data_IF_089448522800
#
_entry.id   IF_089448522800
#
_cell.length_a   1.000
_cell.length_b   1.000
_cell.length_c   1.000
_cell.angle_alpha   90.00
_cell.angle_beta   90.00
_cell.angle_gamma   90.00
#
_symmetry.space_group_name_H-M   'P 1'
#
loop_
_entity.id
_entity.type
_entity.pdbx_description
1 polymer ?
#
# COMPACT_ATOMS: atom_id res chain seq x y z
N UNK A 1 1.58 -13.37 -16.64
CA UNK A 1 2.92 -13.13 -16.71
C UNK A 1 4.03 -12.84 -15.83
N UNK A 2 3.40 -12.74 -14.15
CA UNK A 2 3.93 -11.79 -13.42
C UNK A 2 4.80 -12.98 -12.41
N UNK A 3 5.26 -14.38 -12.53
CA UNK A 3 5.06 -14.99 -11.02
C UNK A 3 6.45 -15.55 -11.49
N UNK A 4 8.00 -14.65 -11.52
CA UNK A 4 8.92 -14.72 -11.58
C UNK A 4 9.57 -14.92 -9.79
N UNK A 5 9.33 -13.71 -9.71
CA UNK A 5 9.95 -13.80 -7.90
C UNK A 5 9.71 -13.92 -6.91
N UNK A 6 8.68 -15.04 -6.73
CA UNK A 6 7.70 -15.30 -5.90
C UNK A 6 8.68 -16.93 -5.13
N UNK A 7 9.51 -17.63 -6.42
CA UNK A 7 9.67 -18.70 -5.48
C UNK A 7 11.37 -18.97 -5.46
N UNK A 8 11.85 -17.74 -4.78
CA UNK A 8 13.08 -17.96 -4.54
C UNK A 8 12.82 -18.07 -3.02
N UNK A 9 11.97 -17.41 -2.11
CA UNK A 9 12.14 -17.48 -0.80
C UNK A 9 12.44 -18.76 0.11
N UNK A 10 11.61 -19.87 -0.03
CA UNK A 10 11.79 -21.26 0.94
C UNK A 10 12.37 -22.22 0.59
N UNK A 11 13.36 -22.14 -0.75
CA UNK A 11 14.16 -23.53 -0.61
C UNK A 11 15.11 -23.75 -0.02
N UNK A 12 15.02 -23.70 1.29
CA UNK A 12 16.30 -24.18 2.37
C UNK A 12 15.77 -24.69 3.60
N UNK A 13 15.19 -25.86 3.65
CA UNK A 13 14.88 -27.06 4.91
C UNK A 13 14.56 -28.13 3.79
N UNK A 14 15.66 -28.52 3.39
CA UNK A 14 16.19 -29.82 3.29
C UNK A 14 17.25 -30.35 2.13
N UNK A 15 18.35 -29.36 2.68
CA UNK A 15 19.73 -30.18 2.31
C UNK A 15 20.67 -30.55 3.19
N UNK A 16 20.17 -31.69 3.99
CA UNK A 16 21.04 -32.49 4.43
C UNK A 16 21.61 -33.74 3.20
N UNK A 17 23.06 -33.43 2.67
CA UNK A 17 23.92 -34.05 2.27
C UNK A 17 23.78 -34.63 1.25
N UNK A 18 24.20 -33.97 -0.04
CA UNK A 18 25.22 -34.49 -1.32
C UNK A 18 24.96 -33.28 -2.51
N UNK A 19 25.30 -32.17 -2.10
CA UNK A 19 25.77 -31.15 -3.24
C UNK A 19 26.48 -30.46 -2.95
N UNK A 20 27.79 -30.10 -2.66
CA UNK A 20 28.80 -29.16 -1.87
C UNK A 20 29.04 -29.07 -3.26
N UNK A 21 29.93 -29.64 -4.13
CA UNK A 21 31.16 -29.72 -5.36
C UNK A 21 30.08 -28.89 -6.62
N UNK A 22 29.51 -28.73 -6.83
CA UNK A 22 28.43 -27.90 -7.81
C UNK A 22 28.30 -26.68 -7.82
N UNK A 23 27.58 -26.03 -6.58
CA UNK A 23 27.15 -24.53 -6.25
C UNK A 23 28.52 -24.17 -6.22
N UNK A 24 29.51 -24.25 -5.41
CA UNK A 24 30.84 -24.06 -4.93
C UNK A 24 31.22 -23.63 -6.15
N UNK A 25 31.61 -24.52 -7.32
CA UNK A 25 32.09 -24.12 -8.42
C UNK A 25 31.28 -23.06 -9.64
N UNK A 26 29.90 -23.02 -9.41
CA UNK A 26 29.28 -22.04 -9.97
C UNK A 26 29.47 -20.12 -9.11
N UNK A 27 29.42 -20.56 -7.77
CA UNK A 27 30.03 -19.46 -6.98
C UNK A 27 31.51 -19.26 -7.43
N UNK A 28 32.35 -19.80 -7.81
CA UNK A 28 33.45 -19.50 -7.74
C UNK A 28 33.51 -18.84 -9.43
N UNK A 29 32.65 -19.38 -10.36
CA UNK A 29 32.77 -18.46 -11.13
C UNK A 29 32.08 -16.83 -11.95
N UNK A 30 31.23 -16.54 -10.70
CA UNK A 30 30.89 -15.11 -10.70
C UNK A 30 31.58 -14.41 -11.30
N UNK A 31 31.54 -13.40 -11.68
CA UNK A 31 32.21 -12.25 -12.22
C UNK A 31 32.08 -11.07 -10.81
N UNK A 32 33.33 -10.38 -10.64
CA UNK A 32 33.45 -9.62 -9.34
C UNK A 32 31.92 -8.35 -9.19
N UNK A 33 31.65 -8.32 -8.50
CA UNK A 33 30.39 -7.39 -8.08
C UNK A 33 29.02 -8.47 -8.26
N UNK A 34 28.88 -9.17 -8.81
CA UNK A 34 27.71 -10.12 -9.01
C UNK A 34 27.81 -11.37 -7.59
N UNK A 35 28.47 -11.39 -6.83
CA UNK A 35 28.70 -11.61 -5.19
C UNK A 35 27.74 -10.72 -4.19
N UNK A 36 28.17 -9.80 -4.54
CA UNK A 36 27.42 -8.26 -3.88
C UNK A 36 26.28 -8.08 -4.01
N UNK A 37 25.60 -7.70 -5.27
CA UNK A 37 24.27 -7.92 -5.53
C UNK A 37 23.46 -9.21 -5.05
N UNK A 38 23.82 -10.10 -5.41
CA UNK A 38 23.09 -11.22 -4.39
C UNK A 38 22.95 -11.20 -3.15
N UNK A 39 23.74 -10.77 -2.41
CA UNK A 39 24.45 -10.44 -1.17
C UNK A 39 22.95 -9.48 -0.74
N UNK A 40 23.09 -8.39 -1.17
CA UNK A 40 22.27 -7.63 -0.94
C UNK A 40 21.26 -7.37 -1.15
N UNK A 41 21.03 -8.06 -1.73
CA UNK A 41 19.20 -8.59 -2.82
C UNK A 41 18.63 -9.47 -1.09
N UNK A 42 19.01 -10.17 -1.29
CA UNK A 42 19.00 -11.34 -0.38
C UNK A 42 18.34 -10.66 1.30
N UNK A 43 19.80 -9.60 1.87
CA UNK A 43 19.27 -8.42 2.94
C UNK A 43 18.33 -7.16 2.55
N UNK A 44 17.83 -7.15 1.23
CA UNK A 44 16.89 -6.27 0.96
C UNK A 44 15.49 -6.84 1.29
N UNK A 45 15.19 -8.40 1.01
CA UNK A 45 14.67 -9.10 0.11
C UNK A 45 13.82 -9.93 1.82
N UNK A 46 14.82 -9.65 2.35
CA UNK A 46 14.59 -10.19 4.37
C UNK A 46 14.01 -9.55 5.38
N UNK A 47 13.81 -7.88 4.35
CA UNK A 47 13.55 -6.70 5.61
C UNK A 47 14.54 -6.32 6.06
N UNK A 48 16.08 -7.14 6.24
CA UNK A 48 17.00 -7.23 6.98
C UNK A 48 17.34 -5.67 7.30
N UNK A 49 17.37 -4.76 6.87
CA UNK A 49 17.82 -2.94 6.46
C UNK A 49 19.10 -2.95 7.91
N UNK A 50 19.42 -3.36 9.44
CA UNK A 50 20.23 -3.60 10.16
C UNK A 50 21.45 -3.55 9.52
N UNK A 51 21.39 -4.73 9.05
CA UNK A 51 22.37 -5.58 8.28
C UNK A 51 23.37 -4.61 7.31
N UNK A 52 22.79 -4.29 6.33
CA UNK A 52 23.11 -2.84 5.32
C UNK A 52 23.43 -1.95 5.65
N UNK A 53 22.65 -1.29 6.53
CA UNK A 53 23.51 0.01 7.59
C UNK A 53 24.78 -0.43 8.12
N UNK A 54 24.69 -1.01 8.60
CA UNK A 54 25.87 -1.26 9.87
C UNK A 54 27.46 -1.07 8.72
N UNK A 55 27.41 -1.34 7.06
CA UNK A 55 27.99 -1.24 6.43
C UNK A 55 29.14 0.23 6.36
N UNK A 56 28.19 1.03 6.77
CA UNK A 56 28.46 2.38 7.15
C UNK A 56 29.29 2.67 8.18
N UNK A 57 29.31 1.87 9.17
CA UNK A 57 30.01 1.94 10.31
C UNK A 57 31.65 2.69 10.26
N UNK A 58 32.69 3.04 10.92
CA UNK A 58 33.91 3.65 10.93
C UNK A 58 34.65 1.91 10.73
N UNK A 59 35.62 1.77 10.20
CA UNK A 59 36.27 0.67 9.50
C UNK A 59 35.78 -0.32 9.34
N UNK A 60 34.00 -0.39 8.67
CA UNK A 60 33.57 -1.67 8.35
C UNK A 60 33.64 -1.96 7.55
N UNK A 61 33.75 -0.74 6.10
CA UNK A 61 34.53 -0.81 4.75
C UNK A 61 35.68 -1.39 4.84
N UNK A 62 36.69 -1.39 5.46
CA UNK A 62 37.81 -2.13 5.89
C UNK A 62 37.92 -3.62 6.10
N UNK A 63 36.56 -3.87 6.83
CA UNK A 63 35.99 -5.14 7.19
C UNK A 63 35.20 -5.69 6.45
N UNK A 64 34.60 -5.45 5.22
CA UNK A 64 34.11 -5.73 3.87
C UNK A 64 34.13 -7.07 3.02
N UNK A 65 35.79 -7.49 3.55
CA UNK A 65 36.42 -8.83 2.94
C UNK A 65 35.45 -9.72 4.00
N UNK A 66 34.56 -9.51 5.26
CA UNK A 66 33.42 -10.46 6.06
C UNK A 66 32.29 -10.42 5.12
N UNK A 67 31.60 -9.93 4.65
CA UNK A 67 29.78 -9.86 4.40
C UNK A 67 29.65 -11.14 3.26
N UNK A 68 28.97 -11.76 4.51
CA UNK A 68 28.82 -13.14 4.17
C UNK A 68 26.87 -14.04 4.20
N UNK A 69 26.73 -14.28 2.81
CA UNK A 69 25.35 -14.92 3.41
C UNK A 69 25.48 -16.17 3.86
N UNK A 70 25.99 -16.69 5.11
CA UNK A 70 25.86 -18.07 5.42
C UNK A 70 25.70 -19.25 4.75
N UNK A 71 24.71 -19.36 3.65
CA UNK A 71 24.84 -19.99 2.99
C UNK A 71 25.59 -19.83 1.42
N UNK A 72 25.93 -19.07 1.32
CA UNK A 72 27.08 -19.84 0.22
C UNK A 72 28.38 -19.08 0.43
N UNK A 73 28.90 -18.99 1.68
CA UNK A 73 30.70 -19.31 2.23
C UNK A 73 31.61 -18.18 1.22
N UNK A 74 30.99 -17.37 0.82
CA UNK A 74 31.64 -16.55 0.00
C UNK A 74 31.43 -14.94 0.78
N UNK A 75 32.23 -13.93 0.37
CA UNK A 75 32.56 -12.32 0.96
C UNK A 75 32.54 -11.82 0.23
N UNK A 76 32.07 -10.79 0.13
CA UNK A 76 32.19 -9.15 -0.57
C UNK A 76 33.57 -8.90 -0.51
N UNK A 77 34.33 -8.50 -1.40
CA UNK A 77 35.36 -8.15 -1.90
C UNK A 77 35.52 -6.73 -2.36
N UNK A 78 36.81 -6.25 -2.29
CA UNK A 78 37.52 -4.72 -2.44
C UNK A 78 37.05 -4.74 -4.00
N UNK A 79 37.61 -5.79 -4.29
CA UNK A 79 37.17 -5.82 -6.24
C UNK A 79 35.92 -6.15 -6.30
N UNK A 80 34.74 -6.57 -5.95
CA UNK A 80 33.31 -7.02 -5.97
C UNK A 80 32.85 -4.93 -5.68
N UNK A 81 33.54 -4.33 -5.11
CA UNK A 81 33.00 -3.16 -4.29
C UNK A 81 33.47 -2.14 -5.75
N UNK A 82 34.82 -2.24 -6.06
CA UNK A 82 35.34 -1.15 -7.35
C UNK A 82 34.81 -1.68 -8.24
N UNK A 83 34.59 -2.62 -8.82
CA UNK A 83 33.93 -3.30 -10.09
C UNK A 83 31.97 -2.54 -9.97
N UNK A 84 31.07 -2.30 -8.64
CA UNK A 84 30.15 -1.82 -8.67
C UNK A 84 30.18 -0.92 -8.57
N UNK A 85 31.07 0.29 -8.18
CA UNK A 85 31.54 1.55 -8.09
C UNK A 85 31.52 2.14 -9.94
N UNK A 86 32.26 1.56 -10.36
CA UNK A 86 32.23 2.12 -11.99
C UNK A 86 31.03 2.00 -12.42
N UNK A 87 30.64 0.49 -12.55
CA UNK A 87 29.41 0.44 -12.90
C UNK A 87 28.42 1.32 -12.75
N UNK A 88 28.09 1.51 -11.14
CA UNK A 88 27.06 2.49 -10.64
C UNK A 88 26.81 3.76 -11.19
N UNK A 89 28.43 4.38 -11.35
CA UNK A 89 28.97 5.72 -11.54
C UNK A 89 28.93 5.82 -12.90
N UNK A 90 29.44 5.14 -13.79
CA UNK A 90 30.08 5.03 -15.30
C UNK A 90 31.54 5.55 -15.45
N UNK A 91 32.06 5.17 -13.97
CA UNK A 91 33.50 5.31 -13.87
C UNK A 91 34.32 4.50 -14.11
N UNK A 92 35.78 4.10 -14.15
CA UNK A 92 36.83 3.20 -14.76
C UNK A 92 37.89 3.24 -14.01
N UNK A 93 37.52 3.22 -12.33
CA UNK A 93 38.47 3.46 -11.52
C UNK A 93 39.09 2.37 -11.52
N UNK A 94 40.86 2.76 -11.33
CA UNK A 94 41.62 1.22 -11.13
C UNK A 94 42.06 0.72 -9.45
N UNK A 95 41.57 1.65 -8.86
CA UNK A 95 42.07 1.48 -7.02
C UNK A 95 41.15 2.11 -6.37
N UNK A 96 40.83 1.29 -5.28
CA UNK A 96 39.66 1.86 -4.60
C UNK A 96 40.14 2.51 -3.44
N UNK A 97 39.02 3.53 -3.21
CA UNK A 97 38.90 4.57 -2.01
C UNK A 97 38.19 3.85 -1.09
N UNK A 98 38.24 4.39 0.21
CA UNK A 98 37.05 3.91 1.59
C UNK A 98 35.71 4.45 0.99
N UNK A 99 35.79 6.00 0.55
CA UNK A 99 34.49 6.68 -0.22
C UNK A 99 33.42 5.61 -0.82
N UNK A 100 33.83 4.94 -2.00
CA UNK A 100 33.57 4.17 -2.77
C UNK A 100 32.56 3.09 -2.45
N UNK A 101 33.13 2.27 -1.17
CA UNK A 101 32.24 1.96 -0.28
C UNK A 101 31.14 2.31 0.12
N UNK A 102 30.91 3.27 0.82
CA UNK A 102 29.84 3.98 1.19
C UNK A 102 29.21 4.91 -0.21
N UNK A 103 29.59 5.13 -0.97
CA UNK A 103 28.96 5.28 -2.55
C UNK A 103 28.17 4.59 -3.00
N UNK A 104 28.59 3.35 -2.71
CA UNK A 104 27.67 1.95 -3.30
C UNK A 104 27.07 1.39 -2.48
N UNK A 105 27.49 1.66 -0.75
CA UNK A 105 26.29 1.43 0.07
C UNK A 105 24.85 2.05 -0.14
N UNK A 106 24.67 3.66 -0.41
CA UNK A 106 24.14 4.49 -0.63
C UNK A 106 23.11 4.13 -1.79
N UNK A 107 23.67 3.74 -2.89
CA UNK A 107 22.95 3.08 -3.61
C UNK A 107 21.64 1.71 -3.23
N UNK A 108 22.72 0.95 -2.72
CA UNK A 108 21.76 -0.29 -1.96
C UNK A 108 20.88 0.30 -0.88
N UNK A 109 21.08 1.18 -0.04
CA UNK A 109 20.02 1.54 0.89
C UNK A 109 18.93 2.19 0.21
N UNK A 110 18.91 3.20 -1.00
CA UNK A 110 18.34 3.22 -1.50
C UNK A 110 17.30 2.86 -2.31
N UNK A 111 17.88 1.52 -2.74
CA UNK A 111 17.37 0.42 -3.65
C UNK A 111 16.32 -0.17 -2.50
N UNK A 112 16.72 -0.48 -1.00
CA UNK A 112 15.77 -0.79 0.12
C UNK A 112 14.58 0.23 0.31
N UNK A 113 14.96 1.08 0.69
CA UNK A 113 14.16 2.14 0.68
C UNK A 113 12.91 2.28 -0.19
N UNK A 114 13.19 1.94 -1.94
CA UNK A 114 12.50 1.45 -2.90
C UNK A 114 11.47 0.54 -2.28
N UNK A 115 12.37 -0.77 -2.37
CA UNK A 115 11.38 -2.19 -2.01
C UNK A 115 10.87 -1.74 -0.91
N UNK A 116 10.87 -1.27 0.20
CA UNK A 116 10.42 -1.44 1.06
C UNK A 116 8.54 0.07 1.24
N UNK A 117 8.84 0.52 0.32
CA UNK A 117 7.53 1.56 -0.02
C UNK A 117 6.85 0.76 -1.03
N UNK A 118 7.58 0.10 -1.90
CA UNK A 118 6.80 -0.59 -2.83
C UNK A 118 5.91 -1.99 -1.73
N UNK A 119 6.35 -2.38 -1.12
CA UNK A 119 6.13 -3.85 -0.18
C UNK A 119 5.14 -3.30 0.64
N UNK A 120 5.40 -2.01 1.34
CA UNK A 120 4.01 -1.51 2.11
C UNK A 120 3.27 -1.17 1.41
N UNK A 121 2.81 -0.87 -0.03
CA UNK A 121 1.77 -0.67 -0.89
C UNK A 121 1.20 -1.31 -1.92
N UNK A 122 1.85 -2.68 -2.20
CA UNK A 122 1.75 -3.59 -3.23
C UNK A 122 0.80 -4.74 -1.80
N UNK A 123 1.60 -4.60 -0.69
CA UNK A 123 1.93 -6.28 0.04
C UNK A 123 1.32 -7.39 -0.63
N UNK A 124 2.23 -7.56 -1.12
CA UNK A 124 2.07 -8.82 -2.40
C UNK A 124 1.58 -10.05 -1.43
N UNK A 125 0.38 -11.20 -2.22
CA UNK A 125 0.40 -12.38 -1.23
C UNK A 125 1.42 -13.17 -2.33
N UNK A 126 2.29 -13.93 -1.06
CA UNK A 126 3.03 -15.24 -2.21
C UNK A 126 2.38 -16.48 -1.92
N UNK A 127 2.27 -17.00 -2.75
CA UNK A 127 1.93 -18.32 -3.23
C UNK A 127 3.34 -19.29 -3.50
N UNK A 128 3.32 -20.64 -1.92
CA UNK A 128 4.51 -21.18 -1.99
C UNK A 128 3.45 -22.92 -2.16
N UNK A 129 4.10 -23.79 -2.77
CA UNK A 129 4.06 -25.22 -2.87
C UNK A 129 4.23 -25.78 -0.88
N UNK A 130 3.15 -26.07 -0.11
CA UNK A 130 3.78 -26.60 0.67
C UNK A 130 4.78 -27.91 0.77
N UNK A 131 4.98 -28.45 1.64
CA UNK A 131 5.87 -29.81 1.78
C UNK A 131 4.80 -30.97 1.65
N UNK A 132 3.67 -30.94 0.91
CA UNK A 132 2.62 -31.85 0.59
C UNK A 132 2.77 -31.32 -0.81
N UNK A 133 3.03 -30.38 -1.47
CA UNK A 133 3.04 -29.89 -2.30
C UNK A 133 1.20 -29.22 -2.60
N UNK A 134 0.41 -29.01 -1.80
CA UNK A 134 -0.57 -27.99 -1.66
C UNK A 134 -0.31 -26.71 -1.79
N UNK A 135 -0.62 -25.90 -3.15
CA UNK A 135 -0.53 -24.33 -3.21
C UNK A 135 -1.18 -23.45 -1.80
N UNK A 136 -0.15 -22.72 -1.07
CA UNK A 136 -0.77 -22.26 0.14
C UNK A 136 -0.36 -20.21 -0.61
N UNK A 137 -1.40 -19.64 0.10
CA UNK A 137 -0.94 -18.30 -0.45
C UNK A 137 -1.01 -17.81 1.27
N UNK A 138 -0.02 -17.17 1.26
CA UNK A 138 0.75 -16.10 2.71
C UNK A 138 0.28 -15.07 2.48
N UNK A 139 -0.22 -13.77 2.45
CA UNK A 139 0.01 -13.05 3.21
C UNK A 139 1.36 -12.36 3.88
N UNK A 140 2.19 -11.25 3.70
CA UNK A 140 2.86 -10.59 4.16
C UNK A 140 2.60 -10.38 5.76
N UNK A 141 1.59 -10.06 5.82
CA UNK A 141 0.65 -10.02 7.25
C UNK A 141 -0.83 -10.20 7.09
N UNK A 142 -0.75 -11.19 8.19
CA UNK A 142 -1.51 -12.31 8.63
C UNK A 142 -2.55 -12.67 8.01
N UNK A 143 -2.87 -13.91 8.51
CA UNK A 143 -3.85 -15.03 7.78
C UNK A 143 -5.16 -14.50 8.37
N UNK A 144 -5.61 -13.42 7.76
CA UNK A 144 -7.28 -14.27 6.89
C UNK A 144 -8.27 -13.41 6.32
N UNK A 145 -9.07 -13.47 5.75
CA UNK A 145 -10.01 -13.34 5.32
C UNK A 145 -10.60 -12.38 4.14
N UNK A 146 -10.90 -13.12 3.08
CA UNK A 146 -12.33 -12.93 1.90
C UNK A 146 -12.24 -11.55 1.68
N UNK A 147 -11.50 -11.29 0.25
CA UNK A 147 -11.62 -10.49 -1.11
C UNK A 147 -13.00 -10.44 -1.41
N UNK A 148 -13.80 -9.53 -1.95
CA UNK A 148 -14.74 -9.16 -2.43
C UNK A 148 -14.79 -9.10 -3.98
N UNK A 149 -13.79 -9.02 -4.38
CA UNK A 149 -13.56 -8.86 -6.17
C UNK A 149 -12.60 -10.07 -6.28
N UNK A 150 -12.03 -11.04 -5.42
CA UNK A 150 -11.36 -12.80 -5.87
C UNK A 150 -9.84 -12.29 -5.73
N UNK A 151 -9.19 -13.27 -5.59
CA UNK A 151 -7.65 -13.59 -5.19
C UNK A 151 -6.98 -12.67 -6.24
N UNK A 152 -7.37 -12.62 -7.52
CA UNK A 152 -6.70 -11.56 -8.26
C UNK A 152 -6.59 -10.20 -8.38
N UNK A 153 -7.77 -9.93 -7.66
CA UNK A 153 -7.90 -8.10 -7.35
C UNK A 153 -7.75 -8.13 -5.26
N UNK A 154 -7.00 -9.15 -5.04
CA UNK A 154 -6.72 -8.39 -3.43
C UNK A 154 -6.03 -7.49 -2.93
N UNK A 155 -6.81 -7.07 -2.15
CA UNK A 155 -6.07 -5.94 -1.65
C UNK A 155 -5.89 -5.72 -0.20
N UNK A 156 -4.41 -5.12 -0.10
CA UNK A 156 -4.22 -5.42 1.43
C UNK A 156 -5.13 -4.38 2.62
N UNK A 157 -5.79 -4.83 3.47
CA UNK A 157 -6.47 -4.02 4.27
C UNK A 157 -6.11 -3.38 5.67
N UNK A 158 -4.42 -3.00 5.44
CA UNK A 158 -4.17 -2.78 6.45
C UNK A 158 -3.31 -1.40 5.61
N UNK A 159 -2.93 -1.37 4.26
CA UNK A 159 -2.86 0.01 3.16
C UNK A 159 -4.09 0.99 3.63
N UNK A 160 -3.97 2.29 3.10
CA UNK A 160 -5.19 3.32 3.37
C UNK A 160 -6.12 2.84 2.02
N UNK A 161 -5.69 2.28 0.94
CA UNK A 161 -6.71 2.50 -0.02
C UNK A 161 -7.35 0.75 0.31
N UNK A 162 -6.96 -0.34 0.68
CA UNK A 162 -7.54 -1.59 1.07
C UNK A 162 -8.45 -1.22 1.52
N UNK A 163 -8.82 -0.47 2.89
CA UNK A 163 -9.38 -0.21 4.39
C UNK A 163 -10.62 0.50 3.50
N UNK A 164 -9.98 1.93 3.05
CA UNK A 164 -11.62 2.33 2.07
C UNK A 164 -11.95 1.83 1.22
N UNK A 165 -11.85 0.62 0.22
CA UNK A 165 -12.31 -0.44 -0.40
C UNK A 165 -13.14 -1.08 0.44
N UNK A 166 -12.79 -2.01 1.18
CA UNK A 166 -13.45 -2.48 2.34
C UNK A 166 -14.48 -1.69 3.19
N UNK A 167 -14.63 -0.59 3.56
CA UNK A 167 -15.41 0.54 3.45
C UNK A 167 -16.74 0.78 2.96
N UNK A 168 -16.52 0.51 1.90
CA UNK A 168 -17.34 0.58 0.80
C UNK A 168 -18.38 -0.48 0.46
N UNK A 169 -17.47 -1.79 0.44
CA UNK A 169 -18.46 -2.91 -0.34
C UNK A 169 -19.03 -3.50 1.13
N UNK A 170 -18.69 -3.16 2.57
CA UNK A 170 -20.05 -3.73 3.50
C UNK A 170 -19.59 -4.70 4.18
N UNK A 171 -18.06 -4.99 3.99
CA UNK A 171 -17.29 -5.43 5.23
C UNK A 171 -16.16 -4.50 6.09
N UNK A 172 -16.42 -3.35 5.97
CA UNK A 172 -15.68 -2.29 7.24
C UNK A 172 -16.92 -1.26 7.01
N UNK A 173 -16.73 -0.61 8.33
CA UNK A 173 -17.70 0.38 8.63
C UNK A 173 -17.13 1.48 8.53
N UNK A 174 -18.22 2.33 7.95
CA UNK A 174 -18.05 3.81 7.16
C UNK A 174 -17.88 4.90 8.45
N UNK A 175 -18.82 4.05 9.74
CA UNK A 175 -19.28 4.98 11.09
C UNK A 175 -18.55 4.54 11.90
N UNK A 176 -17.28 3.77 11.84
CA UNK A 176 -16.20 3.54 12.98
C UNK A 176 -15.53 5.01 13.37
N UNK A 177 -15.67 5.54 14.91
CA UNK A 177 -14.53 5.96 15.50
C UNK A 177 -13.85 4.89 15.63
N UNK A 178 -12.79 6.11 15.53
CA UNK A 178 -11.27 5.49 15.99
C UNK A 178 -10.17 5.73 15.02
N UNK A 179 -10.06 5.65 14.07
CA UNK A 179 -8.69 6.35 13.18
C UNK A 179 -8.87 7.63 12.94
N UNK A 180 -8.10 8.73 13.92
CA UNK A 180 -8.67 10.10 13.96
C UNK A 180 -7.65 10.47 12.74
N UNK A 181 -6.23 9.99 11.94
CA UNK A 181 -5.67 10.63 11.31
C UNK A 181 -4.87 9.42 10.51
N UNK A 182 -3.94 9.84 9.17
CA UNK A 182 -3.02 8.87 8.32
C UNK A 182 -2.28 8.02 9.01
N UNK A 183 -1.46 8.18 10.47
CA UNK A 183 -0.87 7.74 10.85
C UNK A 183 -1.14 5.83 11.08
N UNK A 184 -2.04 5.58 11.14
CA UNK A 184 -2.81 4.12 11.17
C UNK A 184 -2.31 3.17 9.95
N UNK A 185 -1.63 4.11 8.99
CA UNK A 185 -1.94 2.74 7.53
C UNK A 185 -0.41 2.87 7.34
N UNK A 186 0.14 1.45 6.80
CA UNK A 186 1.11 1.22 6.68
C UNK A 186 1.97 1.52 5.62
N UNK A 187 1.30 2.59 4.55
CA UNK A 187 1.48 2.88 3.63
C UNK A 187 2.11 4.37 3.59
N UNK A 188 1.80 5.05 4.60
CA UNK A 188 1.85 6.18 4.64
C UNK A 188 2.93 6.79 5.49
N UNK A 189 3.20 6.34 6.87
CA UNK A 189 4.87 6.47 7.41
C UNK A 189 5.61 6.42 5.78
N UNK A 190 6.01 5.27 5.50
CA UNK A 190 7.15 5.13 4.81
C UNK A 190 7.20 6.28 3.34
N UNK A 191 6.24 7.04 2.96
CA UNK A 191 6.87 8.25 2.21
C UNK A 191 7.17 8.97 2.92
N UNK A 192 7.65 9.35 4.22
CA UNK A 192 8.25 9.92 4.39
C UNK A 192 9.67 9.93 4.34
N UNK A 193 10.00 8.52 4.69
CA UNK A 193 11.31 8.20 4.18
C UNK A 193 12.12 8.19 2.60
N UNK A 194 10.95 8.24 1.68
CA UNK A 194 11.26 8.57 0.45
C UNK A 194 11.63 10.18 0.41
N UNK A 195 11.32 11.02 1.07
CA UNK A 195 11.86 12.57 0.82
C UNK A 195 13.52 12.49 1.12
N UNK A 196 13.44 11.88 2.52
CA UNK A 196 14.79 12.10 2.80
C UNK A 196 16.06 11.75 2.38
N UNK A 197 16.61 12.83 1.89
CA UNK A 197 18.15 12.53 1.20
C UNK A 197 19.35 13.57 1.48
N UNK A 198 19.08 14.19 2.76
CA UNK A 198 20.09 14.58 3.64
C UNK A 198 20.44 14.09 4.91
N UNK A 199 21.19 14.79 5.74
CA UNK A 199 21.38 14.38 7.03
C UNK A 199 21.50 13.09 7.74
N UNK A 200 22.64 12.06 7.26
CA UNK A 200 22.62 10.55 7.12
C UNK A 200 23.61 10.56 8.81
N UNK A 201 22.87 9.36 9.32
CA UNK A 201 22.87 9.18 10.77
C UNK A 201 23.67 7.61 10.40
N UNK A 202 25.29 7.56 10.81
CA UNK A 202 25.58 6.99 10.53
C UNK A 202 25.34 5.35 11.56
N UNK A 203 24.61 6.15 12.36
CA UNK A 203 24.70 4.65 13.51
C UNK A 203 23.23 3.70 13.32
N UNK A 204 22.27 4.07 12.73
CA UNK A 204 20.94 3.80 12.31
C UNK A 204 20.97 3.47 10.68
N UNK A 205 21.76 4.28 10.34
CA UNK A 205 22.16 4.27 8.77
C UNK A 205 21.23 4.47 7.92
N UNK A 206 20.33 5.43 8.14
CA UNK A 206 19.07 6.19 8.16
C UNK A 206 19.43 7.72 7.80
N UNK A 207 18.83 8.58 6.72
CA UNK A 207 19.06 9.59 6.07
C UNK A 207 17.74 10.66 7.01
N UNK A 208 18.16 11.30 8.03
CA UNK A 208 17.25 11.66 9.15
C UNK A 208 16.37 13.21 8.58
N UNK A 209 17.31 13.90 7.55
CA UNK A 209 16.62 15.01 7.43
C UNK A 209 16.80 15.00 5.63
N UNK A 210 16.44 16.25 5.33
CA UNK A 210 15.67 16.61 3.75
C UNK A 210 16.49 18.05 3.16
N UNK A 211 17.12 17.85 1.73
CA UNK A 211 17.99 19.19 1.17
C UNK A 211 16.49 20.03 1.60
N UNK A 212 17.05 21.29 1.08
CA UNK A 212 15.51 22.33 0.62
C UNK A 212 14.74 21.80 -0.58
N UNK A 213 15.59 21.36 -1.58
CA UNK A 213 14.83 20.85 -2.58
C UNK A 213 13.57 20.13 -2.28
N UNK A 214 14.11 18.78 -1.94
CA UNK A 214 13.56 17.52 -1.18
C UNK A 214 12.37 18.19 -0.04
N UNK A 215 12.80 19.03 0.76
CA UNK A 215 11.99 19.47 1.57
C UNK A 215 10.76 20.68 0.80
N UNK A 216 11.30 21.40 -0.34
CA UNK A 216 9.87 21.63 -0.84
C UNK A 216 9.05 21.31 -1.76
N UNK A 217 9.72 19.86 -1.69
CA UNK A 217 8.53 18.36 -2.85
C UNK A 217 7.63 18.13 -1.63
N UNK A 218 8.35 17.95 -0.69
CA UNK A 218 7.75 17.53 0.66
C UNK A 218 6.19 18.33 0.99
N UNK A 219 6.64 19.72 1.25
CA UNK A 219 5.78 20.43 1.74
C UNK A 219 4.63 20.42 1.01
N UNK A 220 4.60 20.55 0.02
CA UNK A 220 3.79 20.70 -1.42
C UNK A 220 3.27 19.70 -1.79
N UNK A 221 4.14 18.32 -1.44
CA UNK A 221 2.82 17.26 -1.42
C UNK A 221 2.14 17.10 0.46
N UNK A 222 2.23 17.45 1.27
CA UNK A 222 1.91 17.52 2.31
C UNK A 222 0.68 18.56 2.06
N UNK A 223 0.89 19.61 1.69
CA UNK A 223 -0.15 20.74 1.65
C UNK A 223 -1.24 20.18 0.96
N UNK A 224 -1.25 19.06 -0.68
CA UNK A 224 -2.09 18.74 -1.25
C UNK A 224 -2.79 17.40 -0.81
N UNK A 225 -2.04 16.78 -0.27
CA UNK A 225 -3.02 15.63 1.08
C UNK A 225 -3.89 16.49 2.20
N UNK A 226 -3.05 17.11 2.69
CA UNK A 226 -3.56 17.67 3.87
C UNK A 226 -5.63 18.54 2.52
N UNK A 227 -5.16 19.43 1.99
CA UNK A 227 -5.99 19.36 0.81
C UNK A 227 -7.19 18.34 0.32
N UNK A 228 -6.88 17.29 -0.07
CA UNK A 228 -8.11 16.07 -0.20
C UNK A 228 -8.26 15.61 0.56
N UNK A 229 -7.51 15.14 1.81
CA UNK A 229 -7.79 14.49 2.99
C UNK A 229 -9.19 15.20 4.07
N UNK A 230 -9.00 16.58 4.06
CA UNK A 230 -9.71 17.14 4.69
C UNK A 230 -10.71 18.28 4.29
N UNK A 231 -10.24 18.33 2.64
CA UNK A 231 -11.16 19.06 2.16
C UNK A 231 -11.06 21.00 2.23
N UNK A 232 -10.33 21.11 3.25
CA UNK A 232 -9.31 22.73 3.46
C UNK A 232 -8.86 22.97 3.19
N UNK A 233 -9.36 24.40 2.18
CA UNK A 233 -8.07 25.10 1.72
C UNK A 233 -6.84 25.42 2.27
N UNK A 234 -6.33 25.75 3.68
CA UNK A 234 -5.35 25.93 4.39
C UNK A 234 -4.88 25.24 5.30
N UNK A 235 -3.81 24.64 5.19
CA UNK A 235 -3.24 23.97 6.24
C UNK A 235 -2.43 24.28 7.33
N UNK A 236 -2.72 24.25 8.34
CA UNK A 236 -2.25 24.75 9.55
C UNK A 236 -0.79 24.64 9.98
N UNK A 237 -0.01 25.68 10.63
CA UNK A 237 1.13 25.46 11.08
C UNK A 237 1.56 23.74 12.16
N UNK A 238 0.49 23.40 12.84
CA UNK A 238 0.40 22.58 13.35
C UNK A 238 0.64 20.51 12.66
N UNK A 239 0.55 20.81 11.36
CA UNK A 239 0.57 19.94 10.47
C UNK A 239 1.61 19.75 10.14
N UNK A 240 2.78 18.55 10.41
CA UNK A 240 4.13 18.88 9.83
C UNK A 240 4.17 17.34 8.90
N UNK A 241 3.71 16.25 9.69
CA UNK A 241 3.93 15.33 8.91
C UNK A 241 2.38 14.93 8.07
N UNK A 242 2.57 13.66 7.06
CA UNK A 242 1.45 12.92 6.58
C UNK A 242 0.47 12.30 7.80
N UNK A 243 1.30 11.87 8.72
CA UNK A 243 0.26 10.82 9.25
C UNK A 243 -0.37 11.99 10.44
N UNK A 244 -0.02 13.15 10.24
CA UNK A 244 -0.77 14.28 11.30
C UNK A 244 -1.56 14.67 10.59
N UNK A 245 -2.47 14.31 9.50
CA UNK A 245 -3.49 15.02 8.57
C UNK A 245 -4.41 14.31 9.29
N UNK A 246 -5.48 14.53 9.74
CA UNK A 246 -6.98 14.49 9.77
C UNK A 246 -7.81 13.74 8.92
N UNK A 247 -8.19 12.60 9.64
CA UNK A 247 -8.85 11.90 8.21
C UNK A 247 -10.65 12.70 8.27
N UNK A 248 -10.95 12.63 7.65
CA UNK A 248 -13.18 13.05 7.68
C UNK A 248 -13.68 12.28 8.41
N UNK A 249 -14.28 12.68 9.10
CA UNK A 249 -15.31 12.24 10.57
C UNK A 249 -16.43 12.54 9.42
N UNK A 250 -16.89 10.80 9.28
CA UNK A 250 -18.32 10.40 8.82
C UNK A 250 -19.04 10.07 9.64
N UNK A 251 -19.25 10.19 10.89
CA UNK A 251 -20.08 9.92 12.23
C UNK A 251 -21.08 10.18 11.95
N UNK A 252 -21.22 12.05 11.49
CA UNK A 252 -22.27 13.08 11.40
C UNK A 252 -22.48 12.97 9.94
N UNK A 253 -22.52 12.29 8.98
CA UNK A 253 -23.13 12.38 7.65
C UNK A 253 -24.43 11.58 7.73
N UNK A 254 -25.08 11.71 7.00
CA UNK A 254 -26.24 11.29 6.77
C UNK A 254 -26.28 9.63 6.72
N UNK A 255 -24.83 8.95 6.25
CA UNK A 255 -25.18 7.62 5.66
C UNK A 255 -25.13 6.91 7.41
N UNK A 256 -24.86 7.93 8.57
CA UNK A 256 -24.30 7.11 10.22
C UNK A 256 -25.52 7.10 10.52
N UNK A 257 -26.53 8.10 9.77
CA UNK A 257 -28.03 8.61 10.55
C UNK A 257 -28.78 7.12 10.89
N UNK A 258 -28.22 6.79 9.63
CA UNK A 258 -29.32 5.14 9.40
C UNK A 258 -28.84 4.03 10.16
N UNK A 259 -27.82 4.02 10.54
CA UNK A 259 -27.32 2.57 11.61
C UNK A 259 -27.70 2.01 12.19
N UNK A 260 -28.46 2.47 13.17
CA UNK A 260 -29.01 1.92 14.33
C UNK A 260 -31.01 1.73 13.39
N UNK A 261 -31.24 1.49 12.61
CA UNK A 261 -32.26 1.42 12.15
C UNK A 261 -32.14 -0.15 11.82
N UNK A 262 -32.50 -0.76 12.52
CA UNK A 262 -32.81 -1.98 13.21
C UNK A 262 -34.33 -2.38 12.39
N UNK A 263 -34.22 -3.39 11.77
CA UNK A 263 -35.43 -4.05 11.01
C UNK A 263 -36.57 -4.77 11.68
N UNK A 264 -35.61 -5.17 13.24
CA UNK A 264 -36.72 -5.71 13.90
C UNK A 264 -37.17 -4.64 14.84
N UNK A 265 -36.77 -3.08 14.96
CA UNK A 265 -37.82 -1.77 15.90
C UNK A 265 -38.94 -1.66 14.46
N UNK A 266 -39.18 -2.76 13.56
CA UNK A 266 -40.15 -2.05 12.68
C UNK A 266 -41.48 -2.58 13.15
N UNK A 267 -41.69 -2.90 14.77
CA UNK A 267 -42.80 -3.33 14.82
C UNK A 267 -42.91 -2.69 16.65
N UNK A 268 -43.48 -1.63 17.15
CA UNK A 268 -43.54 -1.51 18.59
C UNK A 268 -43.51 -0.12 18.53
N UNK A 269 -43.81 0.84 19.15
CA UNK A 269 -44.16 2.24 19.62
C UNK A 269 -44.25 3.63 19.02
N UNK A 270 -44.09 3.66 17.69
CA UNK A 270 -44.26 5.18 16.92
C UNK A 270 -45.89 5.34 16.87
N UNK A 271 -46.83 4.78 17.83
CA UNK A 271 -48.33 5.59 17.91
C UNK A 271 -48.40 5.73 18.82
N UNK A 272 -47.87 6.91 19.94
CA UNK A 272 -48.31 7.48 20.38
C UNK A 272 -47.36 9.04 20.96
N UNK A 273 -48.12 9.78 19.86
CA UNK A 273 -47.75 11.37 20.22
C UNK A 273 -47.20 12.09 19.31
N UNK A 274 -48.12 12.45 17.70
CA UNK A 274 -48.23 13.98 17.63
C UNK A 274 -48.94 14.09 16.61
N UNK A 275 -49.77 15.21 16.74
CA UNK A 275 -50.65 15.62 15.33
C UNK A 275 -49.83 16.14 14.01
N UNK A 276 -50.63 15.35 13.26
CA UNK A 276 -50.06 15.85 11.67
C UNK A 276 -50.87 17.32 11.34
N UNK A 277 -49.63 18.03 11.50
CA UNK A 277 -49.93 19.29 9.96
C UNK A 277 -49.48 18.95 8.62
N UNK A 278 -50.66 18.65 8.10
CA UNK A 278 -50.98 18.57 6.75
C UNK A 278 -49.85 19.51 5.61
N UNK A 279 -48.98 18.36 5.15
CA UNK A 279 -48.50 18.64 3.86
C UNK A 279 -48.17 17.71 2.63
N UNK A 280 -48.86 17.27 2.02
CA UNK A 280 -48.16 16.18 0.71
C UNK A 280 -47.39 17.06 0.31
N UNK A 281 -46.53 16.32 -0.46
CA UNK A 281 -45.63 15.76 -1.45
C UNK A 281 -46.20 14.52 -2.13
N UNK A 282 -46.35 14.60 -3.05
CA UNK A 282 -46.66 13.13 -3.92
C UNK A 282 -45.14 13.49 -5.17
N UNK A 283 -43.94 12.63 -4.43
CA UNK A 283 -43.10 12.33 -5.16
C UNK A 283 -42.79 11.14 -5.18
N UNK A 284 -43.31 10.55 -6.43
CA UNK A 284 -42.87 8.81 -6.11
C UNK A 284 -41.26 9.25 -6.89
N UNK A 285 -40.55 8.30 -6.01
CA UNK A 285 -39.10 8.45 -6.55
C UNK A 285 -38.94 7.48 -7.83
N UNK A 286 -38.49 7.87 -8.60
CA UNK A 286 -38.14 6.89 -10.40
C UNK A 286 -37.50 5.70 -10.01
N UNK A 287 -37.59 4.41 -9.74
CA UNK A 287 -36.68 3.32 -9.89
C UNK A 287 -35.97 3.23 -11.01
N UNK A 288 -35.68 4.13 -11.97
CA UNK A 288 -34.42 4.77 -12.96
C UNK A 288 -33.20 5.37 -12.55
N UNK A 289 -33.66 6.17 -11.35
CA UNK A 289 -32.95 7.27 -10.39
C UNK A 289 -32.10 6.21 -9.00
N UNK A 290 -32.80 5.15 -8.80
CA UNK A 290 -32.12 4.08 -8.00
C UNK A 290 -31.45 3.51 -8.54
N UNK A 291 -31.52 2.62 -9.78
CA UNK A 291 -30.92 1.85 -10.66
C UNK A 291 -29.64 2.50 -11.30
N UNK A 292 -29.44 3.90 -11.43
CA UNK A 292 -28.73 5.03 -11.69
C UNK A 292 -27.92 4.76 -10.69
N UNK A 293 -27.87 5.28 -9.51
CA UNK A 293 -27.23 5.66 -8.21
C UNK A 293 -26.30 3.45 -7.75
N UNK A 294 -27.43 2.89 -7.80
CA UNK A 294 -26.17 1.65 -7.84
C UNK A 294 -25.12 1.16 -8.54
N UNK A 295 -25.31 1.70 -9.97
CA UNK A 295 -24.82 1.74 -11.71
C UNK A 295 -23.23 2.81 -10.73
N UNK A 296 -23.96 3.99 -11.18
CA UNK A 296 -22.76 4.74 -10.43
C UNK A 296 -21.80 4.52 -9.38
N UNK A 297 -22.30 3.86 -8.24
CA UNK A 297 -21.67 3.51 -6.96
C UNK A 297 -20.61 1.98 -7.56
N UNK A 298 -21.53 0.78 -8.04
CA UNK A 298 -20.44 0.14 -8.83
C UNK A 298 -19.78 0.32 -9.44
N UNK A 299 -19.70 1.50 -10.27
CA UNK A 299 -18.58 1.90 -11.21
C UNK A 299 -17.44 2.41 -10.51
N UNK A 300 -17.95 3.49 -9.35
CA UNK A 300 -16.89 3.81 -8.89
C UNK A 300 -16.33 3.31 -7.52
N UNK A 301 -16.42 2.06 -7.42
CA UNK A 301 -15.76 1.00 -6.52
C UNK A 301 -15.04 -0.36 -7.54
N UNK A 302 -15.51 -0.04 -9.00
CA UNK A 302 -14.93 -0.86 -9.64
C UNK A 302 -13.39 -0.58 -10.07
N UNK A 303 -14.12 0.78 -10.24
CA UNK A 303 -13.06 2.33 -11.04
C UNK A 303 -12.04 2.71 -9.96
N UNK A 304 -12.00 2.34 -8.60
CA UNK A 304 -11.15 2.63 -7.06
C UNK A 304 -9.80 1.30 -7.48
N UNK A 305 -10.82 0.22 -7.60
CA UNK A 305 -9.87 -1.13 -7.32
C UNK A 305 -8.87 -1.23 -8.79
N UNK A 306 -9.50 -1.03 -9.94
CA UNK A 306 -8.53 -0.91 -11.18
C UNK A 306 -7.90 -0.25 -11.11
N UNK A 307 -7.80 1.17 -10.26
CA UNK A 307 -6.76 2.77 -10.34
C UNK A 307 -5.74 1.84 -9.62
N UNK A 308 -5.97 1.44 -8.32
CA UNK A 308 -5.10 1.00 -7.58
C UNK A 308 -4.44 -0.36 -8.11
N UNK A 309 -4.94 -0.91 -8.65
CA UNK A 309 -3.82 -2.32 -9.35
C UNK A 309 -2.60 -1.79 -10.56
N UNK A 310 -3.96 -0.59 -11.42
CA UNK A 310 -2.84 -0.35 -12.55
C UNK A 310 -1.81 0.21 -11.88
N UNK A 311 -1.30 1.09 -10.57
CA UNK A 311 -0.57 1.51 -10.25
C UNK A 311 0.48 0.92 -9.18
N UNK A 312 0.06 0.15 -8.67
CA UNK A 312 0.67 -1.00 -8.19
C UNK A 312 1.39 -1.61 -8.86
N UNK A 313 0.72 -2.11 -9.92
CA UNK A 313 1.58 -2.97 -11.11
C UNK A 313 3.16 -2.03 -11.95
N UNK A 314 2.28 -0.74 -11.74
CA UNK A 314 3.30 0.27 -12.18
C UNK A 314 4.58 0.22 -11.03
N UNK A 315 4.03 0.00 -10.01
CA UNK A 315 5.40 -0.30 -8.60
C UNK A 315 6.17 -1.41 -8.99
N UNK A 316 5.04 -2.67 -9.03
CA UNK A 316 6.68 -3.83 -9.41
C UNK A 316 6.90 -3.84 -10.67
N UNK A 317 7.01 -2.90 -11.53
CA UNK A 317 7.84 -2.86 -12.85
C UNK A 317 9.01 -2.45 -11.95
N UNK A 318 8.90 -1.08 -11.60
CA UNK A 318 9.94 -0.80 -10.87
C UNK A 318 11.01 -2.05 -10.03
N UNK A 319 10.63 -2.75 -9.52
CA UNK A 319 10.85 -3.66 -9.04
C UNK A 319 11.69 -4.99 -9.85
N UNK A 320 11.19 -5.11 -11.26
CA UNK A 320 11.76 -5.96 -11.95
C UNK A 320 12.82 -4.89 -12.91
N UNK A 321 13.14 -4.13 -12.49
CA UNK A 321 13.77 -3.00 -13.14
C UNK A 321 15.36 -3.04 -12.32
N UNK A 322 15.27 -3.32 -11.12
CA UNK A 322 15.86 -3.42 -9.79
C UNK A 322 16.54 -4.41 -9.60
N UNK A 323 15.33 -5.31 -9.34
CA UNK A 323 16.10 -6.83 -9.04
C UNK A 323 15.57 -8.24 -10.37
N UNK A 324 16.63 -9.08 -10.76
CA UNK A 324 16.58 -9.94 -11.67
C UNK A 324 17.11 -11.11 -10.89
N UNK A 325 16.50 -12.25 -12.14
CA UNK A 325 17.16 -13.67 -11.58
C UNK A 325 18.66 -13.81 -12.20
N UNK A 326 18.88 -14.37 -11.35
CA UNK A 326 20.86 -14.58 -11.69
C UNK A 326 20.34 -15.79 -12.44
N UNK A 327 21.31 -16.14 -13.55
CA UNK A 327 21.18 -16.95 -14.63
C UNK A 327 22.40 -18.10 -14.14
N UNK A 328 23.57 -17.92 -13.62
CA UNK A 328 24.52 -18.80 -13.04
C UNK A 328 24.02 -19.52 -11.97
N UNK A 329 23.58 -18.86 -10.97
CA UNK A 329 22.83 -19.67 -10.16
C UNK A 329 21.39 -19.45 -9.66
N UNK A 330 20.91 -20.51 -10.29
CA UNK A 330 19.51 -20.92 -10.75
C UNK A 330 18.31 -20.20 -9.20
N UNK A 331 17.53 -19.94 -9.40
CA UNK A 331 16.97 -19.88 -8.11
C UNK A 331 16.87 -18.61 -7.10
N UNK A 332 18.67 -17.74 -7.70
CA UNK A 332 18.61 -16.75 -6.85
C UNK A 332 18.26 -15.38 -7.16
N UNK A 333 18.01 -14.05 -6.75
CA UNK A 333 17.44 -12.65 -7.20
C UNK A 333 19.02 -12.08 -6.75
N UNK A 334 19.47 -11.30 -7.73
CA UNK A 334 20.32 -10.60 -7.70
C UNK A 334 19.81 -9.11 -8.16
N UNK A 335 20.34 -7.79 -7.34
CA UNK A 335 20.12 -6.32 -7.58
C UNK A 335 20.95 -6.47 -9.47
N UNK A 336 19.65 -5.80 -10.61
CA UNK A 336 20.37 -5.76 -11.65
C UNK A 336 21.72 -4.81 -11.95
N UNK A 337 22.55 -5.67 -12.48
CA UNK A 337 23.73 -5.27 -12.98
C UNK A 337 24.35 -4.17 -13.74
N UNK A 338 23.32 -3.50 -14.55
CA UNK A 338 23.00 -1.95 -15.28
C UNK A 338 22.68 -0.90 -14.37
N UNK A 339 22.31 -1.17 -13.62
CA UNK A 339 21.25 0.01 -12.65
C UNK A 339 22.78 0.61 -12.47
N UNK A 340 22.59 2.11 -12.12
CA UNK A 340 23.27 3.24 -12.21
C UNK A 340 22.66 4.23 -10.64
N UNK A 341 23.64 4.72 -10.07
CA UNK A 341 23.35 5.78 -9.02
C UNK A 341 22.23 6.73 -9.12
N UNK A 342 22.75 7.11 -10.34
CA UNK A 342 21.11 8.19 -10.99
C UNK A 342 19.65 7.68 -11.53
N UNK A 343 19.92 6.53 -11.85
CA UNK A 343 18.91 5.57 -12.06
C UNK A 343 18.02 5.65 -10.99
N UNK A 344 18.61 4.91 -10.14
CA UNK A 344 18.16 4.36 -8.64
C UNK A 344 17.62 5.94 -8.02
N UNK A 345 17.96 7.01 -8.08
CA UNK A 345 17.57 8.56 -7.86
C UNK A 345 16.33 8.83 -8.38
N UNK A 346 16.26 8.46 -9.36
CA UNK A 346 15.41 8.53 -10.32
C UNK A 346 14.29 7.69 -10.10
N UNK A 347 14.15 6.62 -9.39
CA UNK A 347 13.34 5.45 -9.33
C UNK A 347 12.99 5.93 -8.03
N UNK A 348 13.37 6.27 -6.81
CA UNK A 348 12.83 6.79 -5.60
C UNK A 348 12.02 8.02 -5.91
N UNK A 349 12.36 9.00 -7.04
CA UNK A 349 11.41 10.04 -7.54
C UNK A 349 9.86 9.26 -8.35
N UNK A 350 9.78 8.83 -9.33
CA UNK A 350 8.73 7.84 -9.48
C UNK A 350 7.55 6.92 -8.79
N UNK A 351 8.36 6.44 -7.90
CA UNK A 351 7.61 5.79 -6.77
C UNK A 351 7.17 6.81 -5.84
N UNK A 352 7.81 7.49 -5.38
CA UNK A 352 7.23 8.87 -4.71
C UNK A 352 6.21 8.76 -4.83
N UNK A 353 6.03 9.30 -6.53
CA UNK A 353 5.10 9.91 -7.11
C UNK A 353 3.61 8.81 -7.11
N UNK A 354 4.11 7.59 -7.66
CA UNK A 354 3.01 6.43 -7.72
C UNK A 354 2.37 6.40 -6.36
N UNK A 355 3.08 6.18 -4.77
CA UNK A 355 2.75 6.08 -3.83
C UNK A 355 1.88 7.33 -3.98
N UNK A 356 2.04 8.63 -3.70
CA UNK A 356 1.07 9.45 -3.40
C UNK A 356 0.03 9.58 -4.85
N UNK A 357 0.06 9.34 -6.03
CA UNK A 357 -0.88 9.19 -6.60
C UNK A 357 -1.71 7.83 -6.28
N UNK A 358 -1.52 7.10 -5.64
CA UNK A 358 -2.54 5.87 -5.11
C UNK A 358 -3.10 6.73 -3.74
N UNK A 359 -2.64 7.12 -2.65
CA UNK A 359 -3.27 7.19 -1.81
C UNK A 359 -4.32 8.83 -1.89
N UNK A 360 -3.90 9.60 -3.05
CA UNK A 360 -4.57 10.67 -3.31
C UNK A 360 -5.67 10.54 -4.28
N UNK A 361 -5.64 9.72 -5.09
CA UNK A 361 -6.76 9.32 -5.97
C UNK A 361 -8.24 8.12 -5.23
N UNK A 362 -7.67 7.36 -4.38
CA UNK A 362 -7.69 6.47 -3.30
C UNK A 362 -9.25 7.67 -2.44
N UNK A 363 -8.42 8.63 -1.90
CA UNK A 363 -9.20 9.29 -1.33
C UNK A 363 -9.89 9.89 -1.92
N UNK A 364 -9.81 10.59 -2.93
CA UNK A 364 -11.18 11.39 -3.96
C UNK A 364 -11.87 10.05 -4.15
N UNK A 365 -11.78 9.27 -4.99
CA UNK A 365 -12.45 8.36 -5.28
C UNK A 365 -13.32 7.55 -4.05
N UNK A 366 -12.87 7.16 -2.80
CA UNK A 366 -13.61 7.22 -1.60
C UNK A 366 -14.79 8.49 -1.29
N UNK A 367 -14.23 9.78 -1.38
CA UNK A 367 -15.00 10.60 -0.82
C UNK A 367 -16.89 10.32 -2.09
N UNK A 368 -16.34 10.90 -3.51
CA UNK A 368 -17.03 9.95 -4.15
C UNK A 368 -18.00 9.07 -3.83
N UNK A 369 -17.52 7.52 -3.48
CA UNK A 369 -18.10 6.36 -3.22
C UNK A 369 -19.20 7.13 -1.96
N UNK A 370 -18.64 7.44 -0.84
CA UNK A 370 -19.37 7.68 -0.19
C UNK A 370 -20.92 8.76 -0.15
N UNK A 371 -20.42 9.81 -1.14
CA UNK A 371 -21.33 10.65 -1.51
C UNK A 371 -22.49 9.84 -2.55
N UNK A 372 -22.20 9.25 -3.22
CA UNK A 372 -23.02 8.60 -3.92
C UNK A 372 -23.93 7.29 -3.67
N UNK A 373 -23.06 6.80 -2.34
CA UNK A 373 -23.97 5.70 -0.84
C UNK A 373 -24.77 7.00 -0.30
N UNK A 374 -24.32 7.83 0.39
CA UNK A 374 -25.45 8.63 0.75
C UNK A 374 -26.87 9.26 0.05
N UNK A 375 -26.57 9.43 -1.17
CA UNK A 375 -27.98 10.12 -2.29
C UNK A 375 -28.59 8.28 -1.86
N UNK A 376 -27.96 6.90 -2.31
CA UNK A 376 -28.70 5.83 -2.26
C UNK A 376 -29.55 5.49 -0.77
N UNK A 377 -28.90 5.86 0.49
CA UNK A 377 -29.14 6.01 1.63
C UNK A 377 -30.43 7.05 1.94
N UNK A 378 -30.54 8.01 1.12
CA UNK A 378 -31.21 8.82 1.42
C UNK A 378 -32.67 8.74 0.74
N UNK A 379 -32.33 8.31 -0.49
CA UNK A 379 -33.49 7.74 -1.64
C UNK A 379 -34.20 6.62 -0.86
N UNK A 380 -33.22 5.52 -0.09
CA UNK A 380 -34.04 4.75 0.43
C UNK A 380 -34.69 4.47 1.51
N UNK A 381 -34.44 5.80 1.98
CA UNK A 381 -35.11 6.51 3.37
C UNK A 381 -37.04 7.29 2.78
N UNK A 382 -36.70 7.95 2.15
CA UNK A 382 -37.98 8.67 1.02
C UNK A 382 -38.78 7.74 0.51
N UNK A 383 -37.89 6.32 -0.04
CA UNK A 383 -39.37 5.43 -0.30
C UNK A 383 -39.53 4.68 0.44
N UNK A 384 -39.26 4.31 2.10
CA UNK A 384 -39.77 3.69 3.51
C UNK A 384 -40.67 4.65 3.63
N UNK A 385 -40.51 6.48 3.97
CA UNK A 385 -41.26 7.08 4.20
C UNK A 385 -42.55 7.18 3.98
N UNK A 386 -42.72 6.97 2.18
CA UNK A 386 -43.41 7.08 1.57
C UNK A 386 -44.83 5.79 1.65
N UNK A 387 -43.88 4.53 1.67
CA UNK A 387 -44.40 3.24 2.08
C UNK A 387 -45.27 3.44 3.48
N UNK A 388 -45.28 4.07 4.30
CA UNK A 388 -45.33 4.45 5.93
C UNK A 388 -46.47 5.89 5.92
N UNK A 389 -46.62 6.52 4.57
CA UNK A 389 -47.81 7.15 4.44
C UNK A 389 -48.90 6.71 3.78
N UNK A 390 -48.71 5.99 3.03
CA UNK A 390 -49.53 5.22 1.64
C UNK A 390 -50.12 4.22 2.86
N UNK A 391 -49.87 3.48 3.65
CA UNK A 391 -50.21 2.62 4.40
C UNK A 391 -51.07 3.59 5.99
N UNK A 392 -50.72 4.47 6.38
CA UNK A 392 -51.59 5.25 7.38
C UNK A 392 -52.47 5.83 6.39
N UNK A 393 -52.56 5.90 4.75
CA UNK A 393 -53.60 6.72 4.31
C UNK A 393 -54.82 5.67 4.29
N UNK A 394 -54.20 4.40 3.99
CA UNK A 394 -54.82 3.39 4.01
C UNK A 394 -55.56 2.95 5.05
N UNK A 395 -55.34 3.17 6.58
CA UNK A 395 -56.26 2.72 7.45
C UNK A 395 -56.95 4.18 7.73
N UNK A 396 -56.41 5.33 7.48
CA UNK A 396 -57.52 6.34 7.75
C UNK A 396 -58.92 6.08 6.69
N UNK A 397 -58.48 5.77 5.43
CA UNK A 397 -59.89 5.29 4.46
C UNK A 397 -60.35 4.18 5.84
N UNK A 398 -59.45 2.93 5.94
CA UNK A 398 -60.08 1.93 6.69
C UNK A 398 -61.28 2.55 7.97
N UNK A 399 -60.95 3.11 8.83
CA UNK A 399 -61.82 3.78 9.94
C UNK A 399 -62.28 4.88 9.37
N UNK A 400 -62.64 5.73 8.44
CA UNK A 400 -63.40 5.89 7.69
C UNK A 400 -64.64 5.66 7.20
N UNK A 401 -64.72 4.50 6.45
CA UNK A 401 -65.56 3.62 6.49
C UNK A 401 -65.45 2.11 6.67
N UNK A 402 -66.00 2.22 7.61
CA UNK A 402 -65.74 0.47 8.88
C UNK A 402 -66.83 -0.10 8.20
N UNK A 403 -67.47 0.02 6.79
CA UNK A 403 -68.63 -1.08 6.56
C UNK A 403 -68.03 -1.59 5.17
N UNK A 404 -67.22 -1.37 4.53
CA UNK A 404 -66.49 -2.17 3.09
C UNK A 404 -65.37 -2.89 2.90
N UNK A 405 -65.22 -3.43 4.83
CA UNK A 405 -64.62 -4.78 4.92
C UNK A 405 -65.10 -6.23 5.01
#
# INVERSE_FOLDING_TARGET
MGNSLAKSIDNNQNIQQKGGGNLDKKIASLEDGSVLDIIVAKYILSMNMSSLSDLRKTNKCDEIKSLTIEAFNKTATIADILAKYNIMYGKNEKEYTPNMCNDVVDVYINISKIYSAIVSNVNPVYEYQDEKGDIVSHNMVTEKEFDVFGEELALSKLSFCGAKIQSLTGNGDVCEEGKNNLEHYLDVPELHDMYCDADYDTSTGTFLGMTDKTQEEYMSDLEKFYKVFTGKSKMPDTIKRFGDIPLTDFDKSPVCKYRNFNSDECYDELCKNRQSSSSSPSTKVSLDAKERLLNTYAVNLRNMVSNVNIRQSRLITILNEIFMFDTTLDGEVRVNNEITANRIKELIKVTRELVNQINLSCSIDYMNGIRVYEAIVEIKALDTSIKQIEYIQKLQEIIRNPASV
#
